data_IF_459600335384
#
_entry.id   IF_459600335384
#
_cell.length_a   1.000
_cell.length_b   1.000
_cell.length_c   1.000
_cell.angle_alpha   90.00
_cell.angle_beta   90.00
_cell.angle_gamma   90.00
#
_symmetry.space_group_name_H-M   'P 1'
#
loop_
_entity.id
_entity.type
_entity.pdbx_description
1 polymer ?
#
# COMPACT_ATOMS: atom_id res chain seq x y z
N UNK A 1 2.67 -22.64 5.94
CA UNK A 1 3.69 -22.67 5.10
C UNK A 1 4.39 -21.85 4.73
N UNK A 2 5.64 -22.50 5.25
CA UNK A 2 6.74 -21.59 5.06
C UNK A 2 7.53 -20.71 4.21
N UNK A 3 8.11 -19.59 4.16
CA UNK A 3 8.98 -18.92 3.14
C UNK A 3 10.07 -19.87 2.76
N UNK A 4 10.53 -20.02 1.62
CA UNK A 4 12.12 -21.30 1.31
C UNK A 4 12.70 -19.69 0.70
N UNK A 5 14.01 -19.62 1.82
CA UNK A 5 15.42 -19.26 1.41
C UNK A 5 15.92 -19.69 1.00
N UNK A 6 16.45 -20.31 -0.46
CA UNK A 6 17.41 -21.01 -0.73
C UNK A 6 18.91 -19.95 -0.99
N UNK A 7 19.66 -20.46 -0.90
CA UNK A 7 21.33 -19.69 -0.77
C UNK A 7 21.01 -18.96 -1.91
N UNK A 8 20.69 -19.07 -3.31
CA UNK A 8 20.96 -18.98 -4.73
C UNK A 8 19.49 -17.86 -5.47
N UNK A 9 19.03 -17.02 -4.31
CA UNK A 9 18.37 -15.93 -4.78
C UNK A 9 18.55 -14.86 -4.94
N UNK A 10 19.33 -14.83 -5.89
CA UNK A 10 19.82 -13.59 -6.22
C UNK A 10 19.16 -12.19 -5.98
N UNK A 11 19.71 -11.51 -4.69
CA UNK A 11 18.98 -10.64 -3.96
C UNK A 11 17.76 -10.55 -3.32
N UNK A 12 17.72 -10.80 -1.95
CA UNK A 12 17.40 -9.41 -1.20
C UNK A 12 18.09 -8.77 -1.81
N UNK A 13 17.54 -7.36 -2.39
CA UNK A 13 17.77 -6.38 -2.67
C UNK A 13 18.64 -5.77 -1.41
N UNK A 14 17.91 -5.44 -0.31
CA UNK A 14 17.60 -4.77 0.89
C UNK A 14 18.06 -6.33 1.35
N UNK A 15 19.05 -5.89 1.80
CA UNK A 15 19.77 -6.98 3.57
C UNK A 15 19.48 -6.35 4.94
N UNK A 16 19.38 -5.16 4.93
CA UNK A 16 19.08 -4.05 5.68
C UNK A 16 18.78 -3.18 5.82
N UNK A 17 17.53 -3.08 7.07
CA UNK A 17 16.50 -2.02 6.81
C UNK A 17 17.06 -1.53 7.74
N UNK A 18 17.46 -0.31 8.30
CA UNK A 18 17.64 0.67 9.64
C UNK A 18 16.23 1.27 9.74
N UNK A 19 16.00 1.00 11.47
CA UNK A 19 15.04 1.43 12.09
C UNK A 19 15.53 2.28 13.02
N UNK A 20 14.55 3.25 13.08
CA UNK A 20 14.56 4.55 14.39
C UNK A 20 14.61 3.74 15.27
N UNK A 21 15.37 4.34 16.72
CA UNK A 21 15.09 4.07 18.36
C UNK A 21 13.88 4.71 18.42
N UNK A 22 12.81 3.66 19.56
CA UNK A 22 11.69 3.80 19.57
C UNK A 22 10.77 4.20 18.69
N UNK A 23 10.71 3.65 17.73
CA UNK A 23 10.27 3.89 16.36
C UNK A 23 9.17 2.43 16.09
N UNK A 24 7.89 2.88 15.62
CA UNK A 24 6.87 1.64 15.52
C UNK A 24 6.88 1.60 13.91
N UNK A 25 7.44 0.46 13.25
CA UNK A 25 7.69 -0.04 12.04
C UNK A 25 6.69 -1.35 11.59
N UNK A 26 5.91 -1.18 9.99
CA UNK A 26 5.54 -1.96 9.69
C UNK A 26 6.28 -2.43 8.41
N UNK A 27 7.25 -3.66 8.27
CA UNK A 27 8.01 -3.95 7.53
C UNK A 27 7.28 -4.82 6.36
N UNK A 28 7.69 -4.48 4.75
CA UNK A 28 6.64 -5.13 4.02
C UNK A 28 7.84 -6.54 2.94
N UNK A 29 7.53 -7.42 2.64
CA UNK A 29 8.63 -8.30 2.15
C UNK A 29 7.61 -8.19 0.80
N UNK A 30 7.88 -7.86 -0.90
CA UNK A 30 7.43 -7.51 -1.93
C UNK A 30 8.62 -7.93 -2.96
N UNK A 31 7.65 -8.18 -4.32
CA UNK A 31 8.28 -8.11 -5.49
C UNK A 31 9.16 -7.23 -5.85
N UNK A 32 10.41 -7.29 -5.86
CA UNK A 32 11.21 -5.67 -6.70
C UNK A 32 10.32 -5.43 -7.72
N UNK A 33 10.66 -4.58 -8.56
CA UNK A 33 10.33 -3.66 -9.77
C UNK A 33 11.58 -3.74 -10.37
N UNK A 34 13.01 -4.33 -9.58
CA UNK A 34 14.27 -4.44 -10.72
C UNK A 34 14.48 -5.37 -11.37
N UNK A 35 13.77 -6.53 -10.61
CA UNK A 35 14.13 -7.97 -11.74
C UNK A 35 13.38 -8.51 -11.08
N UNK A 36 12.86 -9.92 -11.91
CA UNK A 36 11.75 -10.98 -12.03
C UNK A 36 12.14 -11.87 -10.83
N UNK A 37 13.59 -11.74 -10.63
CA UNK A 37 13.91 -12.76 -9.42
C UNK A 37 14.28 -11.93 -8.18
N UNK A 38 14.03 -10.75 -7.86
CA UNK A 38 14.88 -10.63 -6.59
C UNK A 38 13.02 -9.79 -5.83
N UNK A 39 13.09 -10.08 -4.33
CA UNK A 39 12.25 -8.92 -3.32
C UNK A 39 12.93 -7.58 -2.63
N UNK A 40 11.72 -6.96 -2.35
CA UNK A 40 11.91 -6.02 -1.65
C UNK A 40 11.71 -5.62 -0.20
N UNK A 41 12.44 -5.48 0.59
CA UNK A 41 12.32 -5.56 2.19
C UNK A 41 11.51 -3.41 1.82
N UNK A 42 10.26 -2.96 2.07
CA UNK A 42 10.04 -1.55 2.09
C UNK A 42 9.55 -1.53 3.84
N UNK A 43 10.18 -0.53 4.62
CA UNK A 43 9.99 0.04 5.86
C UNK A 43 9.14 0.97 5.83
N UNK A 44 7.60 1.28 6.71
CA UNK A 44 6.97 2.05 6.68
C UNK A 44 6.95 2.11 8.23
N UNK A 45 7.21 3.51 8.44
CA UNK A 45 7.16 3.61 9.96
C UNK A 45 6.14 4.42 10.15
N UNK A 46 5.52 4.19 11.49
CA UNK A 46 4.27 4.18 11.81
C UNK A 46 4.52 5.63 12.86
N UNK A 47 3.73 6.40 12.51
CA UNK A 47 3.60 7.66 12.78
C UNK A 47 2.42 7.78 13.63
N UNK A 48 3.22 7.60 15.26
CA UNK A 48 1.70 7.47 16.59
C UNK A 48 1.81 9.32 16.34
N UNK A 49 0.51 9.41 16.07
CA UNK A 49 -0.23 11.06 16.28
C UNK A 49 -1.49 10.83 17.43
N UNK A 50 -0.94 12.00 17.65
CA UNK A 50 -1.82 11.99 19.29
C UNK A 50 -3.52 12.28 18.11
N UNK A 51 -4.14 12.05 19.00
CA UNK A 51 -5.94 11.94 18.40
C UNK A 51 -6.49 13.11 18.12
N UNK A 52 -7.14 13.21 17.16
CA UNK A 52 -7.53 14.65 16.78
C UNK A 52 -9.23 14.18 16.58
N UNK A 53 -9.98 15.30 17.09
CA UNK A 53 -11.20 15.31 17.13
C UNK A 53 -11.70 15.37 15.73
N UNK A 54 -12.87 14.60 15.35
CA UNK A 54 -13.35 15.15 13.78
C UNK A 54 -12.22 14.45 12.60
N UNK A 55 -11.47 13.49 13.19
CA UNK A 55 -10.27 13.61 11.50
C UNK A 55 -9.89 11.83 12.29
N UNK A 56 -9.12 11.31 11.24
CA UNK A 56 -8.87 9.96 11.16
C UNK A 56 -7.52 9.90 10.39
N UNK A 57 -6.50 9.33 10.74
CA UNK A 57 -5.10 9.53 10.24
C UNK A 57 -4.75 8.16 9.26
N UNK A 58 -4.88 8.38 7.87
CA UNK A 58 -4.45 7.64 6.80
C UNK A 58 -2.79 7.60 6.37
N UNK A 59 -2.48 6.56 6.82
CA UNK A 59 -0.96 6.48 5.82
C UNK A 59 -1.40 5.46 4.59
N UNK A 60 -0.88 5.91 3.18
CA UNK A 60 -1.35 5.34 1.63
C UNK A 60 0.57 4.88 1.62
N UNK A 61 0.53 3.65 1.31
CA UNK A 61 1.44 3.11 0.62
C UNK A 61 1.30 2.52 -0.12
N UNK A 62 2.27 2.54 -1.14
CA UNK A 62 2.43 1.52 -2.76
C UNK A 62 3.25 0.41 -2.57
N UNK A 63 2.49 -0.32 -3.06
CA UNK A 63 3.71 -1.88 -2.84
C UNK A 63 3.51 -2.39 -3.95
N UNK A 64 2.73 -1.86 -4.74
CA UNK A 64 2.51 -2.31 -6.37
C UNK A 64 3.39 -1.52 -7.09
N UNK A 65 4.58 -3.19 -7.70
CA UNK A 65 5.45 -3.03 -8.97
C UNK A 65 5.37 -2.45 -9.92
N UNK A 66 3.78 -2.41 -10.55
CA UNK A 66 3.56 -2.46 -11.90
C UNK A 66 2.91 -1.40 -12.29
N UNK A 67 2.03 -1.05 -11.38
CA UNK A 67 0.98 0.38 -11.28
C UNK A 67 1.03 1.69 -11.65
N UNK A 68 2.88 1.68 -11.65
CA UNK A 68 3.61 3.00 -11.58
C UNK A 68 2.67 3.77 -10.22
N UNK A 69 3.29 5.23 -10.27
CA UNK A 69 2.52 6.43 -9.65
C UNK A 69 1.41 5.97 -9.09
N UNK A 70 0.67 6.13 -7.90
CA UNK A 70 -0.98 5.98 -7.65
C UNK A 70 -0.75 7.66 -6.71
N UNK A 71 -2.37 7.83 -7.54
CA UNK A 71 -3.41 8.74 -6.80
C UNK A 71 -3.96 8.92 -5.86
N UNK A 72 -4.36 9.08 -4.72
CA UNK A 72 -5.79 8.91 -4.14
C UNK A 72 -6.50 9.63 -3.59
N UNK A 73 -7.72 9.71 -3.93
CA UNK A 73 -8.60 10.63 -3.64
C UNK A 73 -9.98 10.19 -3.13
N UNK A 74 -10.77 11.13 -2.54
CA UNK A 74 -12.06 10.48 -2.05
C UNK A 74 -13.06 10.98 -2.32
N UNK A 75 -14.00 10.38 -2.39
CA UNK A 75 -15.17 10.36 -2.86
C UNK A 75 -16.35 10.66 -1.71
N UNK A 76 -17.46 11.39 -1.70
CA UNK A 76 -18.51 11.56 -1.40
C UNK A 76 -19.61 10.09 -1.61
N UNK A 77 -21.00 10.26 -1.15
CA UNK A 77 -22.02 9.46 -0.84
C UNK A 77 -22.90 9.04 -2.44
N UNK A 78 -22.38 10.20 -3.38
CA UNK A 78 -22.86 10.55 -4.80
C UNK A 78 -21.71 9.91 -5.99
N UNK A 79 -20.70 9.55 -5.25
CA UNK A 79 -19.25 9.24 -5.96
C UNK A 79 -18.52 10.36 -6.41
N UNK A 80 -19.15 11.83 -6.03
CA UNK A 80 -18.01 12.47 -6.87
C UNK A 80 -16.98 13.06 -5.96
N UNK A 81 -15.66 13.44 -6.60
CA UNK A 81 -14.62 13.85 -5.91
C UNK A 81 -14.62 14.84 -4.59
N UNK A 82 -14.19 14.51 -3.85
CA UNK A 82 -14.01 15.48 -2.55
C UNK A 82 -12.86 16.24 -2.61
N UNK A 83 -12.92 17.48 -2.34
CA UNK A 83 -11.94 18.55 -2.41
C UNK A 83 -10.86 17.98 -0.82
N UNK A 84 -10.11 17.06 -1.20
CA UNK A 84 -9.04 16.79 -0.12
C UNK A 84 -7.43 16.27 -0.83
N UNK A 85 -6.63 17.44 0.28
CA UNK A 85 -5.05 16.77 -0.02
C UNK A 85 -4.20 15.68 -0.14
N UNK A 86 -4.82 14.93 -0.82
CA UNK A 86 -4.40 13.04 -0.69
C UNK A 86 -3.23 12.78 -1.21
N UNK A 87 -2.52 11.86 -1.18
CA UNK A 87 -0.86 11.51 -2.23
C UNK A 87 -1.30 11.30 -3.60
N UNK A 88 -0.55 11.95 -4.73
CA UNK A 88 -0.94 12.46 -6.18
C UNK A 88 0.20 11.74 -6.76
N UNK A 89 1.39 11.45 -6.10
CA UNK A 89 2.18 10.84 -7.01
C UNK A 89 3.29 9.88 -6.17
N UNK A 90 2.41 8.56 -5.51
CA UNK A 90 2.86 7.88 -4.74
C UNK A 90 3.34 6.85 -5.23
N UNK A 91 5.05 6.51 -5.30
CA UNK A 91 5.84 5.71 -6.17
C UNK A 91 5.76 4.45 -5.40
N UNK A 92 6.56 3.27 -5.99
CA UNK A 92 6.52 2.06 -5.23
C UNK A 92 7.65 2.04 -4.44
N UNK A 93 7.37 1.92 -3.35
CA UNK A 93 7.66 1.57 -1.90
C UNK A 93 7.72 3.26 -1.28
N UNK A 94 6.92 3.67 -1.77
CA UNK A 94 6.85 5.06 -1.27
C UNK A 94 4.88 5.40 0.03
N UNK A 95 5.06 5.66 1.01
CA UNK A 95 4.28 6.08 1.78
C UNK A 95 3.69 7.28 1.79
N UNK A 96 2.65 8.12 2.06
CA UNK A 96 2.36 9.22 2.84
C UNK A 96 1.05 9.31 3.83
N UNK A 97 1.28 10.13 4.87
CA UNK A 97 0.14 10.29 5.81
C UNK A 97 -0.32 11.58 5.62
N UNK A 98 -1.99 11.18 5.34
CA UNK A 98 -2.83 12.51 5.83
C UNK A 98 -3.99 12.06 6.92
N UNK A 99 -4.20 13.05 7.05
CA UNK A 99 -5.68 13.27 8.33
C UNK A 99 -6.58 13.87 7.73
N UNK A 100 -7.70 12.58 7.25
CA UNK A 100 -9.02 13.44 6.50
C UNK A 100 -10.21 13.37 7.36
N UNK A 101 -10.93 14.41 7.30
CA UNK A 101 -11.99 14.84 8.18
C UNK A 101 -13.17 13.90 7.93
N UNK A 102 -13.50 13.61 9.12
CA UNK A 102 -14.57 12.72 8.96
C UNK A 102 -16.62 13.56 8.62
N UNK A 103 -16.04 14.82 7.75
CA UNK A 103 -17.32 15.74 7.87
C UNK A 103 -17.91 14.59 6.30
N UNK A 104 -19.38 14.17 6.15
CA UNK A 104 -20.05 13.87 5.42
C UNK A 104 -19.89 12.10 5.57
N UNK A 105 -19.27 11.56 6.53
CA UNK A 105 -19.31 10.37 7.00
C UNK A 105 -20.54 9.15 7.20
N UNK A 106 -21.07 10.24 7.73
CA UNK A 106 -22.75 9.91 8.08
C UNK A 106 -23.79 9.06 7.03
N UNK A 107 -23.27 10.10 5.66
CA UNK A 107 -23.98 9.29 4.53
C UNK A 107 -23.40 8.55 4.05
N UNK A 108 -22.04 7.73 4.39
CA UNK A 108 -21.74 6.72 3.97
C UNK A 108 -21.43 5.83 4.88
N UNK A 109 -22.23 5.52 6.00
CA UNK A 109 -22.24 4.55 6.71
C UNK A 109 -20.92 4.46 7.49
N UNK A 110 -20.68 5.52 8.29
CA UNK A 110 -19.47 6.55 8.90
C UNK A 110 -18.32 5.35 8.02
N UNK A 111 -18.23 5.36 6.76
CA UNK A 111 -16.75 5.65 6.19
C UNK A 111 -16.61 6.57 5.73
N UNK A 112 -15.50 6.09 5.15
CA UNK A 112 -14.61 7.10 4.14
C UNK A 112 -14.29 6.88 3.22
N UNK A 113 -14.78 6.89 1.94
CA UNK A 113 -14.64 6.26 0.74
C UNK A 113 -13.66 6.41 0.25
N UNK A 114 -12.34 5.65 -0.34
CA UNK A 114 -11.18 6.32 -0.87
C UNK A 114 -10.81 5.16 -2.14
N UNK A 115 -10.67 6.11 -3.20
CA UNK A 115 -10.00 5.42 -4.55
C UNK A 115 -9.10 5.58 -4.92
N UNK A 116 -8.09 4.59 -5.55
CA UNK A 116 -6.68 5.11 -6.48
C UNK A 116 -6.91 5.29 -8.04
N UNK A 117 -6.28 6.17 -8.57
CA UNK A 117 -6.10 5.78 -9.96
C UNK A 117 -4.19 6.14 -10.32
N UNK A 118 -4.25 5.99 -11.43
CA UNK A 118 -3.16 5.85 -11.83
C UNK A 118 -2.72 7.65 -11.83
N UNK A 119 -1.54 8.43 -11.57
CA UNK A 119 -1.08 9.29 -11.69
C UNK A 119 -1.26 10.39 -12.72
N UNK A 120 -1.63 11.48 -12.57
CA UNK A 120 -1.84 12.10 -13.98
C UNK A 120 -3.34 11.68 -14.70
N UNK A 121 -3.93 11.43 -13.93
CA UNK A 121 -5.45 10.41 -14.55
C UNK A 121 -5.47 9.28 -14.92
N UNK A 122 -6.29 8.37 -15.36
CA UNK A 122 -6.63 7.18 -15.37
C UNK A 122 -8.07 6.62 -15.26
N UNK A 123 -8.54 5.36 -15.65
CA UNK A 123 -9.54 4.57 -14.88
C UNK A 123 -9.41 4.42 -13.08
N UNK A 124 -10.39 3.89 -12.31
CA UNK A 124 -10.08 3.13 -10.81
C UNK A 124 -9.29 1.94 -11.44
N UNK A 125 -8.57 2.06 -10.12
CA UNK A 125 -7.25 0.51 -10.30
C UNK A 125 -8.15 0.08 -8.95
N UNK A 126 -8.63 0.82 -7.72
CA UNK A 126 -8.75 0.17 -6.66
C UNK A 126 -9.73 1.11 -5.76
N UNK A 127 -10.81 0.49 -4.99
CA UNK A 127 -11.41 2.13 -4.05
C UNK A 127 -11.28 0.91 -1.92
N UNK A 128 -11.16 1.51 -1.20
CA UNK A 128 -11.58 1.09 -0.14
C UNK A 128 -12.08 1.94 0.53
N UNK A 129 -13.41 1.46 1.69
CA UNK A 129 -13.77 1.84 2.86
C UNK A 129 -12.84 2.11 4.01
N UNK A 130 -12.65 3.69 4.53
CA UNK A 130 -11.85 3.65 5.78
C UNK A 130 -12.78 4.07 7.47
N UNK A 131 -13.29 3.33 7.88
CA UNK A 131 -13.99 3.36 9.08
C UNK A 131 -13.89 5.19 10.02
N UNK A 132 -14.52 5.63 9.68
CA UNK A 132 -14.81 7.33 10.17
C UNK A 132 -14.69 7.34 11.72
N UNK A 133 -13.64 6.92 12.15
CA UNK A 133 -13.60 6.75 13.74
C UNK A 133 -12.38 7.95 14.59
N UNK A 134 -13.01 8.62 15.13
CA UNK A 134 -11.90 9.72 15.66
C UNK A 134 -10.63 9.45 16.78
N UNK A 135 -9.72 9.78 15.98
CA UNK A 135 -8.26 9.60 16.22
C UNK A 135 -7.82 8.10 15.99
N UNK A 136 -8.20 7.49 15.09
CA UNK A 136 -7.97 6.05 14.78
C UNK A 136 -6.83 6.00 13.42
N UNK A 137 -6.24 5.25 13.62
CA UNK A 137 -4.76 5.12 12.40
C UNK A 137 -4.92 4.23 11.74
N UNK A 138 -4.72 4.43 10.50
CA UNK A 138 -5.23 3.20 9.05
C UNK A 138 -3.98 3.19 8.45
N UNK A 139 -3.60 1.91 8.21
CA UNK A 139 -2.71 2.15 6.94
C UNK A 139 -3.66 1.38 5.78
N UNK A 140 -3.50 2.27 4.58
CA UNK A 140 -4.07 1.61 3.32
C UNK A 140 -3.13 1.24 2.32
N UNK A 141 -2.65 0.02 1.93
CA UNK A 141 -2.19 -0.36 0.89
C UNK A 141 -2.26 -0.81 -0.36
N UNK A 142 -1.55 -0.47 -1.36
CA UNK A 142 -1.76 -1.08 -2.91
C UNK A 142 -0.61 -1.95 -3.11
N UNK A 143 -1.55 -3.36 -3.22
CA UNK A 143 -0.21 -4.16 -3.32
C UNK A 143 -0.81 -5.46 -4.50
N UNK A 144 0.22 -6.14 -5.07
CA UNK A 144 0.09 -7.21 -6.13
C UNK A 144 0.41 -6.42 -7.19
N UNK A 145 -0.31 -7.09 -8.45
CA UNK A 145 -0.12 -6.56 -10.18
C UNK A 145 -1.32 -6.01 -10.62
N UNK A 146 -0.71 -5.14 -11.23
CA UNK A 146 -1.98 -4.21 -11.92
C UNK A 146 -1.94 -5.09 -13.38
N UNK A 147 -0.79 -5.82 -14.27
CA UNK A 147 -0.57 -6.35 -15.36
C UNK A 147 -0.48 -8.03 -15.11
N UNK A 148 -0.51 -8.74 -16.03
CA UNK A 148 0.48 -9.56 -15.96
C UNK A 148 2.00 -9.60 -16.15
N UNK A 149 2.44 -10.48 -14.57
CA UNK A 149 3.63 -10.33 -15.06
C UNK A 149 4.50 -12.12 -14.46
N UNK A 150 5.99 -11.88 -15.48
CA UNK A 150 6.29 -13.26 -14.79
C UNK A 150 7.30 -13.07 -14.12
N UNK A 151 7.70 -14.06 -13.07
CA UNK A 151 8.27 -13.84 -12.02
C UNK A 151 9.08 -15.55 -12.25
N UNK A 152 10.59 -15.10 -11.65
CA UNK A 152 11.01 -16.30 -11.16
C UNK A 152 11.40 -17.17 -9.87
N UNK A 153 11.00 -17.55 -9.47
CA UNK A 153 10.30 -18.90 -8.58
C UNK A 153 11.66 -19.79 -8.55
N UNK A 154 12.32 -20.08 -7.14
CA UNK A 154 12.81 -21.29 -7.06
C UNK A 154 12.25 -22.48 -6.97
N UNK A 155 12.68 -23.76 -7.70
CA UNK A 155 11.92 -24.72 -7.98
C UNK A 155 12.40 -26.05 -7.18
N UNK A 156 13.78 -26.09 -7.32
CA UNK A 156 14.58 -26.77 -6.30
C UNK A 156 16.09 -26.40 -6.29
N UNK A 157 17.18 -26.47 -5.70
CA UNK A 157 18.60 -26.00 -5.02
C UNK A 157 18.97 -25.35 -6.51
N UNK A 158 18.85 -26.32 -7.63
CA UNK A 158 19.74 -25.76 -8.43
C UNK A 158 18.72 -24.68 -9.90
N UNK A 159 17.39 -25.25 -10.11
CA UNK A 159 16.67 -24.64 -10.83
C UNK A 159 15.99 -23.61 -10.49
N UNK A 160 15.52 -23.16 -11.72
CA UNK A 160 14.39 -21.56 -11.57
C UNK A 160 12.89 -22.15 -12.47
N UNK A 161 11.80 -21.75 -11.87
CA UNK A 161 11.16 -21.83 -12.90
C UNK A 161 10.61 -20.48 -12.97
N UNK A 162 9.83 -20.65 -14.32
CA UNK A 162 9.18 -19.40 -14.74
C UNK A 162 7.20 -19.44 -14.22
N UNK A 163 7.09 -18.22 -13.44
CA UNK A 163 6.01 -18.10 -13.07
C UNK A 163 4.57 -16.96 -13.41
N UNK A 164 3.81 -17.24 -14.33
CA UNK A 164 3.40 -16.27 -14.33
C UNK A 164 1.93 -15.91 -13.48
N UNK A 165 2.28 -14.64 -13.21
CA UNK A 165 1.10 -13.50 -12.09
C UNK A 165 0.20 -13.39 -13.19
N UNK A 166 -0.97 -13.74 -12.59
CA UNK A 166 -2.50 -13.59 -13.23
C UNK A 166 -2.67 -11.63 -12.70
N UNK A 167 -3.26 -10.48 -13.57
CA UNK A 167 -3.39 -9.20 -12.34
C UNK A 167 -3.91 -9.96 -11.47
N UNK A 168 -3.94 -8.97 -10.32
CA UNK A 168 -4.48 -9.13 -8.33
C UNK A 168 -4.09 -7.94 -7.66
N UNK A 169 -4.12 -6.76 -8.36
CA UNK A 169 -3.83 -5.46 -7.54
C UNK A 169 -5.30 -5.59 -6.90
N UNK A 170 -5.06 -5.46 -5.78
CA UNK A 170 -5.63 -4.99 -4.37
C UNK A 170 -5.50 -3.83 -3.74
N UNK A 171 -6.03 -3.71 -2.98
CA UNK A 171 -6.35 -2.45 -1.63
C UNK A 171 -6.43 -3.29 -0.57
N UNK A 172 -5.51 -2.78 0.43
CA UNK A 172 -6.09 -3.47 2.07
C UNK A 172 -6.34 -2.97 2.89
N UNK A 173 -6.95 -2.86 4.16
CA UNK A 173 -7.00 -1.81 5.41
C UNK A 173 -6.25 -2.34 6.64
N UNK A 174 -5.54 -1.39 7.33
CA UNK A 174 -4.99 -2.19 8.43
C UNK A 174 -5.01 -1.41 9.66
N UNK A 175 -6.37 -1.59 10.06
CA UNK A 175 -6.40 -0.49 11.99
C UNK A 175 -4.69 -0.67 12.58
N UNK A 176 -4.13 0.27 13.23
CA UNK A 176 -2.72 0.37 13.82
C UNK A 176 -3.03 0.57 15.30
N UNK A 177 -3.40 1.80 15.47
CA UNK A 177 -3.61 2.17 16.75
C UNK A 177 -5.21 2.38 17.02
N UNK A 178 -5.37 2.60 18.84
CA UNK A 178 -6.68 3.54 18.74
C UNK A 178 -5.93 4.38 20.10
#
# INVERSE_FOLDING_TARGET
>A
NFIFTSKDKTYLKTEHIRLEAKSHNIVYLVESIETESSYAIINVPIERKERIEGKVTVQFVNLSPDAGKMEAYRVDAGGNETVETLPSNLDFGQYASTELSMEGAASTYDKLLLRFRPAGGGGDLASISVPAESGAVYTVLLRGFANEASRRIKKDNENYAEVTIQPNLRVSLRRVFY
#
